data_IF_425427935296
#
_entry.id   IF_425427935296
#
_cell.length_a   1.000
_cell.length_b   1.000
_cell.length_c   1.000
_cell.angle_alpha   90.00
_cell.angle_beta   90.00
_cell.angle_gamma   90.00
#
_symmetry.space_group_name_H-M   'P 1'
#
loop_
_entity.id
_entity.type
_entity.pdbx_description
1 polymer ?
#
# COMPACT_ATOMS: atom_id res chain seq x y z
N UNK A 1 -28.34 -35.68 -40.25
CA UNK A 1 -27.45 -35.69 -39.04
C UNK A 1 -25.84 -36.01 -39.05
N UNK A 2 -25.20 -37.06 -39.36
CA UNK A 2 -24.03 -37.71 -39.76
C UNK A 2 -22.92 -35.99 -40.78
N UNK A 3 -23.67 -35.88 -41.66
CA UNK A 3 -22.51 -34.38 -42.10
C UNK A 3 -22.89 -33.65 -41.44
N UNK A 4 -23.71 -32.65 -40.37
CA UNK A 4 -23.68 -31.74 -39.68
C UNK A 4 -23.00 -32.22 -38.22
N UNK A 5 -23.10 -32.91 -38.09
CA UNK A 5 -21.82 -33.63 -36.75
C UNK A 5 -20.67 -33.09 -36.99
N UNK A 6 -20.28 -33.97 -38.47
CA UNK A 6 -18.66 -34.02 -38.73
C UNK A 6 -18.42 -32.68 -38.74
N UNK A 7 -19.24 -31.53 -39.54
CA UNK A 7 -18.87 -30.03 -39.98
C UNK A 7 -18.80 -29.19 -38.39
N UNK A 8 -19.49 -29.91 -37.37
CA UNK A 8 -19.18 -29.58 -36.51
C UNK A 8 -18.42 -29.68 -35.70
N UNK A 9 -17.62 -30.92 -35.40
CA UNK A 9 -16.35 -31.37 -34.92
C UNK A 9 -15.19 -30.60 -35.83
N UNK A 10 -15.68 -30.85 -37.08
CA UNK A 10 -14.24 -29.90 -37.68
C UNK A 10 -14.49 -28.41 -37.45
N UNK A 11 -15.45 -27.56 -37.46
CA UNK A 11 -15.34 -26.96 -36.54
C UNK A 11 -14.66 -26.14 -35.39
N UNK A 12 -15.06 -27.40 -34.36
CA UNK A 12 -14.51 -27.42 -32.86
C UNK A 12 -12.72 -27.84 -32.94
N UNK A 13 -12.24 -28.69 -33.79
CA UNK A 13 -11.05 -28.79 -34.04
C UNK A 13 -10.49 -27.80 -34.40
N UNK A 14 -10.76 -27.08 -35.41
CA UNK A 14 -10.42 -25.55 -36.36
C UNK A 14 -10.28 -24.80 -34.66
N UNK A 15 -11.08 -24.48 -33.83
CA UNK A 15 -11.62 -23.71 -33.06
C UNK A 15 -10.49 -23.92 -31.99
N UNK A 16 -9.95 -25.23 -31.82
CA UNK A 16 -9.31 -25.34 -30.76
C UNK A 16 -7.84 -25.26 -30.63
N UNK A 17 -7.40 -25.29 -32.51
CA UNK A 17 -6.35 -25.00 -33.12
C UNK A 17 -5.99 -23.54 -32.73
N UNK A 18 -6.95 -22.31 -33.29
CA UNK A 18 -6.64 -21.06 -32.92
C UNK A 18 -6.49 -20.85 -31.31
N UNK A 19 -7.65 -21.52 -30.37
CA UNK A 19 -7.29 -21.23 -29.11
C UNK A 19 -5.85 -21.54 -28.56
N UNK A 20 -5.48 -22.89 -29.08
CA UNK A 20 -4.19 -23.51 -28.36
C UNK A 20 -2.75 -22.41 -29.29
N UNK A 21 -3.03 -22.11 -30.35
CA UNK A 21 -2.13 -21.21 -30.87
C UNK A 21 -1.98 -19.88 -30.15
N UNK A 22 -3.14 -19.25 -29.79
CA UNK A 22 -3.02 -18.09 -28.81
C UNK A 22 -1.96 -17.93 -27.51
N UNK A 23 -2.50 -19.57 -27.08
CA UNK A 23 -2.12 -19.70 -25.39
C UNK A 23 -0.40 -20.48 -25.89
N UNK A 24 0.21 -20.81 -26.60
CA UNK A 24 1.59 -20.89 -26.65
C UNK A 24 2.26 -19.33 -27.43
N UNK A 25 1.28 -18.92 -27.81
CA UNK A 25 2.00 -17.45 -27.98
C UNK A 25 1.79 -16.18 -26.85
N UNK A 26 0.75 -16.92 -25.90
CA UNK A 26 0.81 -15.75 -24.51
C UNK A 26 2.06 -16.71 -24.21
N UNK A 27 2.15 -18.09 -23.38
CA UNK A 27 3.58 -18.33 -22.73
C UNK A 27 5.05 -18.00 -23.34
N UNK A 28 4.98 -18.01 -24.43
CA UNK A 28 6.59 -17.47 -25.53
C UNK A 28 6.58 -15.95 -25.28
N UNK A 29 5.98 -15.28 -24.88
CA UNK A 29 6.30 -13.83 -24.71
C UNK A 29 5.96 -13.48 -23.29
N UNK A 30 5.98 -14.60 -22.53
CA UNK A 30 6.17 -14.37 -20.97
C UNK A 30 7.71 -13.62 -21.07
N UNK A 31 7.91 -12.80 -20.07
CA UNK A 31 9.74 -12.40 -19.41
C UNK A 31 9.86 -11.84 -18.32
N UNK A 32 10.73 -12.02 -17.47
CA UNK A 32 11.09 -11.81 -16.68
C UNK A 32 11.18 -10.27 -16.25
N UNK A 33 11.86 -9.56 -16.98
CA UNK A 33 11.98 -8.39 -17.03
C UNK A 33 11.05 -7.29 -17.41
N UNK A 34 9.77 -7.35 -18.07
CA UNK A 34 8.85 -6.76 -18.26
C UNK A 34 7.20 -6.85 -17.31
N UNK A 35 7.46 -8.03 -16.19
CA UNK A 35 6.99 -8.64 -15.33
C UNK A 35 5.83 -9.05 -15.82
N UNK A 36 5.29 -9.56 -17.11
CA UNK A 36 4.65 -9.76 -17.66
C UNK A 36 3.83 -11.75 -17.30
N UNK A 37 5.35 -12.21 -16.62
CA UNK A 37 4.97 -13.27 -15.59
C UNK A 37 4.24 -13.16 -14.08
N UNK A 38 4.64 -11.81 -13.72
CA UNK A 38 3.59 -12.27 -12.21
C UNK A 38 1.93 -11.67 -12.91
N UNK A 39 1.88 -10.80 -14.27
CA UNK A 39 0.45 -10.39 -14.49
C UNK A 39 -0.27 -11.99 -14.73
N UNK A 40 0.42 -12.56 -15.38
CA UNK A 40 0.06 -13.97 -16.02
C UNK A 40 -0.19 -14.77 -14.36
N UNK A 41 0.68 -14.88 -13.72
CA UNK A 41 0.36 -15.45 -12.08
C UNK A 41 -1.11 -15.05 -11.30
N UNK A 42 -1.01 -13.54 -11.22
CA UNK A 42 -1.94 -12.79 -11.13
C UNK A 42 -3.44 -13.26 -11.44
N UNK A 43 -3.63 -13.56 -13.26
CA UNK A 43 -4.51 -13.81 -13.74
C UNK A 43 -5.29 -15.35 -13.45
N UNK A 44 -4.05 -16.12 -13.49
CA UNK A 44 -4.31 -17.83 -13.21
C UNK A 44 -4.90 -17.91 -11.43
N UNK A 45 -4.26 -16.69 -10.66
CA UNK A 45 -4.74 -17.01 -9.26
C UNK A 45 -6.15 -16.80 -9.27
N UNK A 46 -6.78 -16.00 -10.02
CA UNK A 46 -8.03 -15.51 -10.41
C UNK A 46 -8.26 -14.25 -8.88
N UNK A 47 -6.87 -13.95 -8.61
CA UNK A 47 -6.87 -12.82 -7.55
C UNK A 47 -7.32 -11.97 -7.65
N UNK A 48 -9.11 -11.94 -7.17
CA UNK A 48 -9.63 -9.81 -6.74
C UNK A 48 -8.65 -9.69 -5.57
N UNK A 49 -8.63 -8.56 -5.69
CA UNK A 49 -7.97 -7.39 -4.70
C UNK A 49 -9.64 -7.22 -4.40
N UNK A 50 -9.93 -7.60 -3.44
CA UNK A 50 -11.17 -7.02 -2.22
C UNK A 50 -10.58 -6.06 -1.66
N UNK A 51 -10.76 -5.29 -1.59
CA UNK A 51 -10.34 -4.19 -0.31
C UNK A 51 -11.48 -4.23 0.42
N UNK A 52 -11.06 -4.38 1.66
CA UNK A 52 -12.11 -5.01 2.88
C UNK A 52 -12.60 -3.64 2.76
N UNK A 53 -14.27 -4.08 3.12
CA UNK A 53 -15.34 -2.59 3.31
C UNK A 53 -14.69 -2.64 4.91
N UNK A 54 -14.68 -1.22 4.27
CA UNK A 54 -14.39 0.17 5.28
C UNK A 54 -15.77 0.04 6.25
N UNK A 55 -15.44 -0.23 7.56
CA UNK A 55 -17.03 -0.80 8.55
C UNK A 55 -16.38 0.69 9.57
N UNK A 56 -17.91 1.06 9.66
CA UNK A 56 -18.12 2.21 10.43
C UNK A 56 -18.20 1.73 11.94
N UNK A 57 -18.14 2.78 13.11
CA UNK A 57 -18.33 2.20 14.82
C UNK A 57 -19.17 1.08 14.77
N UNK A 58 -20.82 1.73 14.12
CA UNK A 58 -21.96 1.36 14.07
C UNK A 58 -22.46 -0.15 13.37
N UNK A 59 -20.95 -0.42 12.64
CA UNK A 59 -21.14 -1.86 12.39
C UNK A 59 -21.61 -1.62 10.91
N UNK A 60 -21.82 -0.56 10.09
CA UNK A 60 -22.33 -0.75 8.97
C UNK A 60 -21.11 -0.36 7.94
N UNK A 61 -21.18 -0.89 6.69
CA UNK A 61 -20.06 -0.72 5.69
C UNK A 61 -20.04 0.86 4.53
N UNK A 62 -19.09 1.47 4.70
CA UNK A 62 -18.67 2.56 3.77
C UNK A 62 -18.59 2.07 2.44
N UNK A 63 -19.46 2.19 1.94
CA UNK A 63 -19.13 2.20 -0.29
C UNK A 63 -18.31 3.49 -1.11
N UNK A 64 -19.37 4.71 -0.26
CA UNK A 64 -18.71 5.89 -0.71
C UNK A 64 -17.19 5.97 -0.72
N UNK A 65 -16.42 7.06 -1.48
CA UNK A 65 -15.31 7.27 -1.50
C UNK A 65 -15.04 8.66 -0.58
N UNK A 66 -15.42 9.49 -0.24
CA UNK A 66 -16.33 10.56 0.81
C UNK A 66 -16.62 10.22 1.89
N UNK A 67 -16.77 8.74 2.33
CA UNK A 67 -17.26 8.34 3.90
C UNK A 67 -16.39 7.61 3.95
N UNK A 68 -15.62 7.14 3.16
CA UNK A 68 -14.11 6.25 3.32
C UNK A 68 -12.86 7.37 3.63
N UNK A 69 -12.75 8.28 3.07
CA UNK A 69 -11.79 9.64 3.61
C UNK A 69 -12.32 10.11 4.70
N UNK A 70 -13.40 10.19 5.30
CA UNK A 70 -14.19 10.97 6.24
C UNK A 70 -13.50 9.75 7.52
N UNK A 71 -14.13 8.47 7.68
CA UNK A 71 -13.91 7.62 8.44
C UNK A 71 -12.28 7.29 8.69
N UNK A 72 -11.32 7.55 7.57
CA UNK A 72 -9.81 7.37 7.64
C UNK A 72 -9.32 8.61 8.31
N UNK A 73 -9.99 9.84 7.87
CA UNK A 73 -9.11 10.94 8.92
C UNK A 73 -10.05 11.12 10.48
N UNK A 74 -10.76 10.48 10.51
CA UNK A 74 -11.59 10.41 11.98
C UNK A 74 -10.29 9.27 13.07
N UNK A 75 -10.40 8.69 12.14
CA UNK A 75 -9.11 7.25 12.85
C UNK A 75 -7.86 7.40 12.67
N UNK A 76 -7.39 8.46 12.11
CA UNK A 76 -6.03 8.86 12.11
C UNK A 76 -5.83 10.04 13.05
N UNK A 77 -6.87 10.81 13.50
CA UNK A 77 -7.41 12.15 14.22
C UNK A 77 -7.20 11.51 15.36
N UNK A 78 -8.00 10.41 15.96
CA UNK A 78 -8.33 9.26 16.90
C UNK A 78 -6.77 8.27 17.95
N UNK A 79 -6.37 8.03 16.92
CA UNK A 79 -5.37 7.38 16.65
C UNK A 79 -3.87 7.90 17.32
N UNK A 80 -3.89 9.16 16.49
CA UNK A 80 -2.22 10.08 16.34
C UNK A 80 -2.84 10.97 17.65
N UNK A 81 -3.25 10.60 19.13
CA UNK A 81 -3.29 11.43 19.99
C UNK A 81 -2.30 11.87 21.06
N UNK A 82 -1.75 12.97 21.42
CA UNK A 82 -0.22 13.01 22.25
C UNK A 82 -0.56 12.72 23.14
N UNK A 83 0.56 11.36 23.28
CA UNK A 83 0.70 10.79 24.56
C UNK A 83 0.88 11.59 26.02
N UNK A 84 -0.61 11.73 26.91
CA UNK A 84 -0.19 12.55 28.22
C UNK A 84 0.65 11.84 29.03
N UNK A 85 1.47 10.90 29.12
CA UNK A 85 2.26 10.78 30.20
C UNK A 85 3.67 11.35 30.17
N UNK A 86 3.65 12.16 28.46
CA UNK A 86 5.06 12.67 28.50
C UNK A 86 4.93 14.66 28.67
N UNK A 87 4.80 14.88 29.75
CA UNK A 87 4.74 15.75 30.33
C UNK A 87 6.29 16.19 30.48
N UNK A 88 6.96 15.61 29.67
CA UNK A 88 8.17 16.28 30.14
C UNK A 88 8.87 17.18 31.19
N UNK A 89 9.45 17.46 32.17
CA UNK A 89 9.90 18.45 32.66
C UNK A 89 10.84 19.51 31.80
N UNK A 90 11.01 19.09 30.82
CA UNK A 90 12.04 19.91 30.07
C UNK A 90 11.44 20.45 28.42
N UNK A 91 10.20 21.02 28.47
CA UNK A 91 9.35 20.92 27.78
C UNK A 91 9.65 22.66 27.23
N UNK A 92 10.17 23.67 28.36
CA UNK A 92 11.08 25.03 27.76
C UNK A 92 12.13 24.67 27.16
N UNK A 93 12.65 23.91 28.02
CA UNK A 93 14.19 23.84 26.99
C UNK A 93 14.44 22.94 25.12
N UNK A 94 13.49 22.23 25.35
CA UNK A 94 13.43 21.59 23.95
C UNK A 94 12.41 22.92 22.73
N UNK A 95 11.63 23.73 23.19
CA UNK A 95 10.72 24.39 22.85
C UNK A 95 11.46 25.62 22.62
N UNK A 96 12.69 26.46 23.56
CA UNK A 96 13.91 27.20 23.61
C UNK A 96 15.08 26.60 22.07
N UNK A 97 15.25 25.44 22.05
CA UNK A 97 15.95 24.75 21.23
C UNK A 97 15.37 24.46 19.92
N UNK A 98 14.24 24.75 19.84
CA UNK A 98 12.97 24.46 18.22
C UNK A 98 13.41 26.08 18.22
N UNK A 99 13.13 26.71 18.61
CA UNK A 99 13.10 28.42 18.21
C UNK A 99 14.38 28.78 17.77
N UNK A 100 15.45 28.22 18.59
CA UNK A 100 16.68 28.55 18.35
C UNK A 100 16.86 28.10 16.46
N UNK A 101 16.56 26.71 16.21
CA UNK A 101 16.98 26.38 14.86
C UNK A 101 15.60 26.44 13.81
N UNK A 102 14.67 27.64 14.14
CA UNK A 102 13.83 28.18 13.34
C UNK A 102 14.65 29.55 12.75
N UNK A 103 15.04 30.33 14.06
CA UNK A 103 16.09 31.75 13.69
C UNK A 103 16.92 31.09 12.66
N UNK A 104 17.46 30.32 13.16
CA UNK A 104 19.17 29.47 12.54
C UNK A 104 18.88 29.54 10.80
N UNK A 105 17.65 28.50 10.79
CA UNK A 105 17.25 28.30 9.19
C UNK A 105 16.15 29.32 8.78
N UNK A 106 16.25 30.15 8.26
CA UNK A 106 14.72 31.15 8.06
C UNK A 106 14.38 31.30 7.05
N UNK A 107 14.80 30.02 5.82
CA UNK A 107 13.38 29.16 5.07
C UNK A 107 13.95 28.00 4.26
N UNK A 108 13.42 27.19 4.09
CA UNK A 108 12.79 26.26 3.23
C UNK A 108 13.24 24.95 3.65
N UNK A 109 12.09 24.16 3.16
CA UNK A 109 12.00 22.95 2.23
C UNK A 109 12.31 21.17 3.26
N UNK A 110 11.14 20.81 3.01
CA UNK A 110 10.86 19.18 2.96
C UNK A 110 11.90 18.28 3.98
N UNK A 111 13.22 18.48 3.44
CA UNK A 111 14.36 17.41 3.67
C UNK A 111 14.95 17.86 5.20
N UNK A 112 14.48 18.74 5.39
CA UNK A 112 15.00 19.23 7.15
C UNK A 112 14.02 17.74 8.19
N UNK A 113 12.77 17.41 7.88
CA UNK A 113 11.71 16.39 8.78
C UNK A 113 12.36 15.20 8.93
N UNK A 114 13.34 14.84 7.49
CA UNK A 114 13.76 13.71 7.21
C UNK A 114 14.95 13.44 8.82
N UNK A 115 16.09 14.51 8.36
CA UNK A 115 17.06 14.49 9.41
C UNK A 115 16.70 14.49 10.68
N UNK A 116 15.97 14.92 11.18
CA UNK A 116 15.01 15.01 12.63
C UNK A 116 14.79 13.95 13.25
N UNK A 117 13.94 13.29 12.41
CA UNK A 117 13.38 11.65 12.61
C UNK A 117 14.29 10.93 12.70
N UNK A 118 15.63 10.58 11.92
CA UNK A 118 17.07 10.02 12.18
C UNK A 118 17.87 10.54 13.25
N UNK A 119 17.57 11.32 13.94
CA UNK A 119 18.66 11.86 14.93
C UNK A 119 17.44 11.36 16.31
N UNK A 120 15.98 11.53 16.24
CA UNK A 120 15.23 11.26 17.02
C UNK A 120 15.40 9.06 17.81
N UNK A 121 15.15 8.89 16.81
CA UNK A 121 14.82 7.43 16.26
C UNK A 121 16.32 6.77 17.08
N UNK A 122 17.75 7.44 16.61
CA UNK A 122 19.22 7.26 17.26
C UNK A 122 19.34 6.95 18.68
N UNK A 123 18.75 8.58 18.78
CA UNK A 123 18.66 8.65 20.34
C UNK A 123 17.65 8.02 21.70
N UNK A 124 17.20 7.69 21.09
CA UNK A 124 15.94 6.77 22.21
C UNK A 124 16.31 5.14 22.32
N UNK A 125 17.28 4.62 21.05
CA UNK A 125 17.39 3.34 21.13
C UNK A 125 18.48 3.23 21.54
N UNK A 126 19.34 4.05 21.93
CA UNK A 126 20.55 4.22 22.85
C UNK A 126 20.67 3.90 24.23
N UNK A 127 19.13 4.68 24.98
CA UNK A 127 18.87 4.71 26.24
C UNK A 127 18.10 3.87 27.00
N UNK A 128 17.89 2.69 26.15
CA UNK A 128 17.80 1.41 26.70
C UNK A 128 18.63 0.22 26.84
N UNK A 129 19.94 0.81 26.41
CA UNK A 129 21.17 -0.73 26.49
C UNK A 129 22.12 -0.03 27.95
N UNK A 130 22.09 0.85 28.79
CA UNK A 130 23.10 0.99 29.58
C UNK A 130 22.72 1.10 30.81
N UNK A 131 21.99 -0.07 31.59
CA UNK A 131 21.83 0.52 33.11
C UNK A 131 22.39 -1.13 33.85
N UNK A 132 23.11 -1.40 33.80
CA UNK A 132 23.33 -2.85 34.76
C UNK A 132 23.34 -1.74 35.81
#
# INVERSE_FOLDING_TARGET
KKIYNKLANTLKKVLSKVENRSFENFLTNLSTNNGSIWKAAKLSLHYKVTTPSIRRSDGSYVSSDSGKSELFKNHIFNVFQPNRLVLHTNTNAVLRYLDLLLKIFPRSNIFQRAILNLTFKNTVSRSHRGSI
#
